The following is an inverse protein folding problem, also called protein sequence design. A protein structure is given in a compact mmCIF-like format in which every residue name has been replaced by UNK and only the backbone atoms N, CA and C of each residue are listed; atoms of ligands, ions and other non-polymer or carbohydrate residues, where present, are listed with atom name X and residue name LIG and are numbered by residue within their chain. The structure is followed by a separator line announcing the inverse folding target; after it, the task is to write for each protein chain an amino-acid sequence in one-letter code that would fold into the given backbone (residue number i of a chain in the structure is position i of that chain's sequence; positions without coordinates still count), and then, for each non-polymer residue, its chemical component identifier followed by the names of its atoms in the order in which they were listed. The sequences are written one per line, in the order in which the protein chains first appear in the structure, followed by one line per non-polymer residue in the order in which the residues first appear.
data_IF_290868951094
#
_entry.id   IF_290868951094
#
_cell.length_a   1.000
_cell.length_b   1.000
_cell.length_c   1.000
_cell.angle_alpha   90.00
_cell.angle_beta   90.00
_cell.angle_gamma   90.00
#
_symmetry.space_group_name_H-M   'P 1'
#
loop_
_entity.id
_entity.type
_entity.pdbx_description
1 polymer ?
#
# COMPACT_ATOMS: atom_id res chain seq x y z
N UNK A 1 -17.97 -2.95 -17.92
CA UNK A 1 -17.57 -1.63 -18.25
C UNK A 1 -17.31 -0.95 -17.33
N UNK A 2 -17.30 -1.05 -16.09
CA UNK A 2 -16.33 -0.32 -15.10
C UNK A 2 -15.49 -0.71 -14.98
N UNK A 3 -15.18 -1.62 -15.63
CA UNK A 3 -13.61 -2.24 -15.29
C UNK A 3 -12.54 -1.10 -16.11
N UNK A 4 -12.56 -0.89 -17.30
CA UNK A 4 -11.49 -0.17 -17.69
C UNK A 4 -11.75 1.20 -17.55
N UNK A 5 -12.50 1.28 -16.66
CA UNK A 5 -12.26 3.03 -15.89
C UNK A 5 -11.53 2.68 -15.57
N UNK A 6 -10.85 1.95 -14.81
CA UNK A 6 -9.54 2.01 -13.98
C UNK A 6 -8.35 1.79 -14.64
N UNK A 7 -8.18 0.92 -16.33
CA UNK A 7 -7.28 1.13 -16.69
C UNK A 7 -6.82 2.72 -17.32
N UNK A 8 -7.58 3.27 -17.70
CA UNK A 8 -6.98 5.13 -18.39
C UNK A 8 -6.46 5.77 -17.37
N UNK A 9 -7.17 5.34 -15.94
CA UNK A 9 -6.47 6.20 -14.80
C UNK A 9 -5.47 7.00 -14.68
N UNK A 10 -5.25 8.30 -14.47
CA UNK A 10 -4.32 8.84 -14.74
C UNK A 10 -3.67 9.19 -13.49
N UNK A 11 -1.94 8.79 -13.44
CA UNK A 11 -1.56 8.83 -11.73
C UNK A 11 -2.70 9.81 -10.49
N UNK A 12 -2.61 10.60 -11.20
CA UNK A 12 -3.25 11.78 -10.48
C UNK A 12 -4.87 11.40 -9.90
N UNK A 13 -5.62 10.56 -11.11
CA UNK A 13 -7.07 10.32 -10.14
C UNK A 13 -6.83 9.31 -9.59
N UNK A 14 -5.99 8.15 -10.03
CA UNK A 14 -6.31 7.26 -8.73
C UNK A 14 -5.92 7.31 -7.80
N UNK A 15 -4.43 8.04 -7.14
CA UNK A 15 -4.32 8.44 -6.16
C UNK A 15 -5.31 9.50 -5.67
N UNK A 16 -6.24 10.11 -6.21
CA UNK A 16 -7.64 11.02 -5.65
C UNK A 16 -8.13 10.05 -4.87
N UNK A 17 -8.76 8.76 -5.88
CA UNK A 17 -9.59 7.75 -5.75
C UNK A 17 -9.11 7.49 -4.26
N UNK A 18 -7.89 7.00 -4.21
CA UNK A 18 -7.18 6.33 -3.42
C UNK A 18 -7.26 6.77 -1.84
N UNK A 19 -7.06 8.20 -2.31
CA UNK A 19 -7.26 8.78 -1.00
C UNK A 19 -8.53 9.25 -0.18
N UNK A 20 -9.20 9.62 -1.33
CA UNK A 20 -10.73 9.70 -1.31
C UNK A 20 -11.44 8.16 -0.37
N UNK A 21 -10.90 6.92 -0.50
CA UNK A 21 -11.17 5.99 0.60
C UNK A 21 -10.24 6.08 1.76
N UNK A 22 -9.40 6.37 1.75
CA UNK A 22 -8.90 5.85 3.06
C UNK A 22 -9.32 7.46 3.88
N UNK A 23 -9.64 8.25 3.23
CA UNK A 23 -10.30 9.47 4.02
C UNK A 23 -11.71 8.96 4.47
N UNK A 24 -12.56 8.47 3.48
CA UNK A 24 -13.84 7.99 4.17
C UNK A 24 -13.73 7.27 5.01
N UNK A 25 -12.61 6.25 5.20
CA UNK A 25 -12.45 5.27 6.05
C UNK A 25 -12.32 5.87 7.68
N UNK A 26 -11.46 6.97 7.79
CA UNK A 26 -11.34 7.65 8.85
C UNK A 26 -12.76 8.12 9.27
N UNK A 27 -13.82 8.18 8.81
CA UNK A 27 -15.02 8.40 9.29
C UNK A 27 -16.10 7.12 9.68
N UNK A 28 -15.33 6.04 9.13
CA UNK A 28 -15.82 4.91 8.97
C UNK A 28 -15.24 3.72 10.23
N UNK A 29 -15.71 3.45 10.96
CA UNK A 29 -14.83 2.74 11.89
C UNK A 29 -13.83 1.26 11.26
N UNK A 30 -12.85 1.29 11.03
CA UNK A 30 -11.95 0.12 10.46
C UNK A 30 -12.51 -0.96 11.25
N UNK A 31 -12.01 -1.97 9.94
CA UNK A 31 -12.19 -3.00 10.45
C UNK A 31 -10.95 -3.84 11.29
N UNK A 32 -10.91 -4.97 11.66
CA UNK A 32 -10.09 -5.74 12.12
C UNK A 32 -8.88 -5.93 11.46
N UNK A 33 -9.22 -6.32 10.61
CA UNK A 33 -7.60 -6.66 9.58
C UNK A 33 -6.96 -4.89 9.38
N UNK A 34 -7.71 -4.17 9.22
CA UNK A 34 -6.93 -2.66 8.73
C UNK A 34 -6.01 -2.73 10.35
N UNK A 35 -6.60 -2.72 11.07
CA UNK A 35 -6.20 -2.21 12.36
C UNK A 35 -5.12 -2.43 12.85
N UNK A 36 -5.12 -3.83 12.79
CA UNK A 36 -3.70 -5.34 12.20
C UNK A 36 -2.27 -4.66 11.71
N UNK A 37 -2.80 -3.57 10.61
CA UNK A 37 -1.97 -3.44 9.54
C UNK A 37 -1.81 -1.96 9.67
N UNK A 38 -1.97 -1.60 10.80
CA UNK A 38 -1.85 -0.54 10.81
C UNK A 38 -0.30 0.44 10.92
N UNK A 39 0.23 1.53 10.05
CA UNK A 39 1.12 1.92 9.74
C UNK A 39 1.71 2.61 10.77
N UNK A 40 2.82 2.65 10.82
CA UNK A 40 4.13 3.25 12.18
C UNK A 40 3.89 5.11 11.18
N UNK A 41 3.64 6.02 12.16
CA UNK A 41 3.72 7.42 11.56
C UNK A 41 4.79 7.79 11.77
N UNK A 42 4.58 8.83 10.78
CA UNK A 42 6.44 9.76 10.20
C UNK A 42 6.94 10.20 11.26
N UNK A 43 7.89 9.89 12.00
CA UNK A 43 7.98 11.41 12.82
C UNK A 43 8.58 12.25 12.12
N UNK A 44 8.34 13.46 13.53
CA UNK A 44 8.56 14.98 12.71
C UNK A 44 10.02 14.98 12.91
N UNK A 45 10.79 14.06 13.60
CA UNK A 45 12.48 14.62 13.14
C UNK A 45 12.95 13.46 12.88
N UNK A 46 12.10 12.86 12.12
CA UNK A 46 13.08 11.46 10.95
C UNK A 46 13.75 12.24 9.87
N UNK A 47 14.89 11.62 9.49
CA UNK A 47 15.62 12.18 8.60
C UNK A 47 15.31 12.48 7.48
N UNK A 48 15.91 12.83 6.39
CA UNK A 48 14.94 13.69 5.70
C UNK A 48 14.90 12.83 4.44
N UNK A 49 16.11 11.91 4.40
CA UNK A 49 15.87 10.42 3.37
C UNK A 49 14.68 9.65 3.83
N UNK A 50 14.36 9.50 4.55
CA UNK A 50 13.67 8.91 5.35
C UNK A 50 12.30 9.37 4.97
N UNK A 51 12.05 10.51 4.99
CA UNK A 51 10.83 11.42 5.04
C UNK A 51 10.48 11.75 3.49
N UNK A 52 11.39 11.48 2.25
CA UNK A 52 11.60 11.19 0.90
C UNK A 52 10.48 9.77 0.66
N UNK A 53 11.74 9.25 1.13
CA UNK A 53 11.46 7.59 1.27
C UNK A 53 9.50 7.16 1.10
N UNK A 54 9.76 7.53 2.33
CA UNK A 54 7.98 7.72 2.84
C UNK A 54 6.75 8.37 1.79
N UNK A 55 7.53 9.22 1.57
CA UNK A 55 6.48 10.15 0.56
C UNK A 55 6.65 9.29 -0.99
N UNK A 56 7.65 8.88 -0.99
CA UNK A 56 7.91 7.92 -2.58
C UNK A 56 7.08 6.95 -2.36
N UNK A 57 7.13 6.51 -1.05
CA UNK A 57 5.83 5.04 -1.28
C UNK A 57 4.46 5.31 -1.24
N UNK A 58 3.80 6.66 -0.59
CA UNK A 58 2.89 7.03 -0.70
C UNK A 58 2.52 7.44 -2.19
N UNK A 59 3.14 7.97 -3.10
CA UNK A 59 3.01 8.45 -4.24
C UNK A 59 2.99 7.09 -5.11
N UNK A 60 3.92 6.81 -4.88
CA UNK A 60 4.17 5.29 -5.80
C UNK A 60 4.13 4.21 -5.42
N UNK A 61 3.38 3.81 -4.68
CA UNK A 61 3.41 2.19 -4.63
C UNK A 61 2.56 1.23 -5.42
N UNK A 62 1.97 2.00 -6.13
CA UNK A 62 1.33 1.51 -7.00
C UNK A 62 2.71 0.64 -8.59
N UNK A 63 3.59 1.48 -8.83
CA UNK A 63 4.60 0.86 -9.86
C UNK A 63 5.41 -0.34 -9.09
N UNK A 64 5.42 -1.05 -9.89
CA UNK A 64 5.89 -2.33 -9.74
C UNK A 64 7.44 -2.53 -9.30
N UNK A 65 8.42 -1.29 -9.61
CA UNK A 65 9.59 -1.61 -9.22
C UNK A 65 10.28 -0.38 -8.18
N UNK A 66 9.07 -0.12 -7.47
CA UNK A 66 9.26 0.56 -6.76
C UNK A 66 9.91 0.14 -5.17
N UNK A 67 10.72 0.78 -4.50
CA UNK A 67 11.55 -0.22 -3.12
C UNK A 67 12.67 0.44 -3.03
N UNK A 68 13.42 -0.10 -2.30
CA UNK A 68 14.73 0.14 -1.73
C UNK A 68 15.83 0.60 -2.73
N UNK A 69 16.16 -0.34 -3.70
CA UNK A 69 17.46 0.06 -4.64
C UNK A 69 16.54 1.10 -5.62
N UNK A 70 15.45 1.77 -5.86
CA UNK A 70 15.09 3.07 -6.69
C UNK A 70 15.16 3.92 -6.15
N UNK A 71 14.47 3.81 -4.48
CA UNK A 71 14.71 5.03 -3.90
C UNK A 71 15.55 5.69 -3.43
N UNK A 72 16.65 4.46 -2.83
CA UNK A 72 17.94 5.02 -2.60
C UNK A 72 18.59 5.53 -3.65
N UNK A 73 18.57 4.87 -4.98
CA UNK A 73 19.03 5.46 -6.40
C UNK A 73 18.97 7.00 -6.64
N UNK A 74 17.39 7.68 -6.14
CA UNK A 74 17.02 8.75 -6.37
C UNK A 74 17.47 9.85 -5.63
N UNK A 75 17.41 9.02 -4.33
CA UNK A 75 18.23 9.87 -2.91
C UNK A 75 19.13 10.02 -2.91
N UNK A 76 20.43 9.27 -3.81
CA UNK A 76 21.82 9.17 -4.33
C UNK A 76 22.49 8.63 -3.15
N UNK A 77 22.03 7.95 -2.16
CA UNK A 77 22.70 7.22 -0.94
C UNK A 77 22.41 5.50 -1.18
N UNK A 78 23.56 4.85 -0.62
CA UNK A 78 23.46 3.39 -0.40
C UNK A 78 22.39 2.84 -0.14
N UNK A 79 22.07 2.03 -0.59
CA UNK A 79 21.16 0.90 0.02
C UNK A 79 21.02 0.35 1.25
N UNK A 80 22.14 0.32 1.96
CA UNK A 80 22.16 0.11 3.19
C UNK A 80 22.32 0.72 4.47
N UNK A 81 22.68 2.18 3.61
CA UNK A 81 22.23 3.15 4.46
C UNK A 81 20.82 3.69 5.02
N UNK A 82 20.05 3.48 3.53
CA UNK A 82 18.97 4.45 3.75
C UNK A 82 17.75 2.95 4.10
N UNK A 83 18.46 2.02 4.46
CA UNK A 83 18.02 0.28 5.44
C UNK A 83 18.16 0.75 6.54
N UNK A 84 19.24 1.04 7.10
CA UNK A 84 19.41 1.55 8.54
C UNK A 84 18.79 2.58 8.75
N UNK A 85 18.43 3.95 8.18
CA UNK A 85 17.73 5.04 8.76
C UNK A 85 16.76 5.07 8.67
N UNK A 86 15.94 4.09 7.81
CA UNK A 86 14.55 3.94 7.57
C UNK A 86 13.85 3.03 8.83
N UNK A 87 14.52 1.97 8.87
CA UNK A 87 14.55 1.41 10.30
C UNK A 87 14.51 1.71 11.27
N UNK A 88 15.57 2.31 11.47
CA UNK A 88 15.85 3.09 12.85
C UNK A 88 14.39 4.10 13.35
N UNK A 89 14.40 5.12 11.92
CA UNK A 89 13.03 6.17 12.25
C UNK A 89 11.53 5.58 12.60
N UNK A 90 11.65 4.55 11.62
CA UNK A 90 9.63 3.99 11.28
C UNK A 90 9.60 2.65 12.07
N UNK A 91 10.91 2.41 12.55
CA UNK A 91 10.44 1.06 13.21
C UNK A 91 10.42 -0.58 12.85
N UNK A 92 10.45 -0.06 11.38
CA UNK A 92 10.52 -1.57 10.25
C UNK A 92 10.76 -1.36 9.20
N UNK A 93 11.29 -2.35 8.27
CA UNK A 93 12.02 -2.03 6.84
C UNK A 93 11.03 -1.45 6.04
N UNK A 94 12.00 -0.31 5.30
CA UNK A 94 11.69 -0.14 3.71
C UNK A 94 10.39 -0.85 3.53
N UNK A 95 11.17 -2.27 3.12
CA UNK A 95 10.27 -3.08 2.60
C UNK A 95 8.66 -3.70 2.93
N UNK A 96 8.96 -3.54 4.22
CA UNK A 96 7.43 -4.03 4.94
C UNK A 96 7.08 -3.30 5.12
N UNK A 97 6.95 -1.69 4.97
CA UNK A 97 6.15 -0.40 4.70
C UNK A 97 5.78 -0.40 3.75
N UNK A 98 6.32 -0.32 2.53
CA UNK A 98 5.58 -0.93 1.21
C UNK A 98 4.68 -1.69 1.51
N UNK A 99 5.09 -2.90 1.56
CA UNK A 99 4.08 -4.28 1.63
C UNK A 99 2.64 -3.74 2.21
N UNK A 100 3.00 -3.51 3.53
CA UNK A 100 1.90 -2.92 4.43
C UNK A 100 1.21 -2.31 3.88
N UNK A 101 1.69 -0.88 3.03
CA UNK A 101 0.80 -0.10 2.49
C UNK A 101 -0.02 0.11 1.31
N UNK A 102 0.46 -1.12 0.77
CA UNK A 102 -0.40 -1.87 -0.29
C UNK A 102 -1.37 -2.99 -0.27
N UNK A 103 -1.12 -3.46 0.99
CA UNK A 103 -2.28 -4.94 1.62
C UNK A 103 -3.21 -3.85 1.98
N UNK A 104 -3.05 -2.87 2.55
CA UNK A 104 -3.84 -1.75 3.27
C UNK A 104 -4.56 -0.87 2.48
N UNK A 105 -4.12 -0.33 1.20
CA UNK A 105 -5.07 0.18 0.13
C UNK A 105 -5.86 -0.75 0.00
N UNK A 106 -4.77 -2.31 -0.76
CA UNK A 106 -6.30 -3.23 -0.88
C UNK A 106 -7.00 -3.78 -0.19
N UNK A 107 -7.21 -3.57 0.96
CA UNK A 107 -8.48 -3.66 1.57
C UNK A 107 -9.55 -2.39 1.64
N UNK A 108 -9.12 -1.78 2.01
CA UNK A 108 -9.97 -0.44 1.13
C UNK A 108 -10.80 -0.55 -0.17
N UNK A 109 -10.43 -0.87 -1.19
CA UNK A 109 -10.64 -1.01 -2.75
C UNK A 109 -11.32 -2.41 -2.70
N UNK A 110 -10.79 -3.34 -1.69
CA UNK A 110 -12.02 -4.57 -1.96
C UNK A 110 -13.02 -4.35 -1.26
N UNK A 111 -13.40 -3.59 -0.83
CA UNK A 111 -15.12 -3.36 0.04
C UNK A 111 -15.96 -2.88 -1.29
N UNK A 112 -15.33 -2.48 -2.18
CA UNK A 112 -16.05 -2.25 -3.05
C UNK A 112 -16.14 -3.42 -4.36
N UNK A 113 -17.18 -4.09 -4.16
CA UNK A 113 -17.50 -5.26 -5.05
C UNK A 113 -17.94 -5.28 -6.61
N UNK A 114 -17.24 -3.70 -7.17
CA UNK A 114 -17.12 -3.41 -8.28
C UNK A 114 -15.58 -3.92 -8.55
N UNK A 115 -14.95 -3.89 -7.79
CA UNK A 115 -13.23 -4.19 -8.15
C UNK A 115 -13.15 -5.93 -8.40
N UNK A 116 -12.75 -6.45 -8.80
CA UNK A 116 -11.84 -7.54 -9.01
C UNK A 116 -11.07 -7.68 -8.09
N UNK A 117 -10.33 -8.80 -7.87
CA UNK A 117 -9.19 -9.04 -6.80
C UNK A 117 -8.08 -8.67 -7.66
N UNK A 118 -8.20 -9.63 -8.96
CA UNK A 118 -7.15 -9.34 -9.91
C UNK A 118 -6.69 -7.69 -10.32
N UNK A 119 -7.65 -6.98 -10.69
CA UNK A 119 -7.89 -5.73 -10.47
C UNK A 119 -7.38 -4.86 -9.42
N UNK A 120 -7.41 -5.41 -8.28
CA UNK A 120 -6.87 -4.36 -7.15
C UNK A 120 -5.64 -5.11 -6.55
N UNK A 121 -5.22 -6.18 -7.15
CA UNK A 121 -3.80 -6.60 -7.39
C UNK A 121 -2.79 -5.82 -8.24
N UNK A 122 -3.23 -5.47 -9.23
CA UNK A 122 -2.48 -4.68 -9.95
C UNK A 122 -2.28 -3.25 -9.70
N UNK A 123 -3.69 -2.77 -9.26
CA UNK A 123 -3.57 -1.33 -8.90
C UNK A 123 -2.50 -1.26 -7.69
N UNK A 124 -2.58 -2.23 -6.82
CA UNK A 124 -1.45 -1.45 -5.98
C UNK A 124 -0.62 -1.81 -5.68
N UNK A 125 0.21 -2.47 -7.16
CA UNK A 125 1.82 -2.73 -7.43
C UNK A 125 2.17 -3.96 -7.91
N UNK A 126 0.83 -4.76 -7.94
CA UNK A 126 1.28 -6.39 -7.76
C UNK A 126 1.20 -6.84 -9.19
N UNK A 127 2.22 -8.30 -9.83
CA UNK A 127 2.08 -8.68 -11.06
C UNK A 127 1.23 -9.79 -10.77
N UNK A 128 1.75 -10.63 -9.50
CA UNK A 128 1.31 -11.90 -9.51
C UNK A 128 0.70 -12.00 -8.66
N UNK A 129 -1.00 -12.40 -9.05
CA UNK A 129 -2.18 -12.53 -8.10
C UNK A 129 -1.88 -13.60 -7.09
N UNK A 130 -0.81 -14.58 -7.39
CA UNK A 130 -0.67 -15.43 -6.48
C UNK A 130 0.47 -14.79 -5.27
N UNK A 131 1.23 -13.92 -5.78
CA UNK A 131 2.14 -13.55 -4.55
C UNK A 131 1.30 -12.72 -3.83
N UNK A 132 0.43 -12.03 -4.40
CA UNK A 132 -0.84 -11.01 -3.34
C UNK A 132 -1.50 -12.06 -2.65
N UNK A 133 -2.13 -12.21 -3.36
CA UNK A 133 -2.37 -13.70 -2.56
C UNK A 133 -2.11 -14.10 -1.29
N UNK A 134 -1.02 -14.50 -1.68
CA UNK A 134 -0.71 -15.64 -0.22
C UNK A 134 -0.08 -13.91 0.68
N UNK A 135 0.51 -13.04 -0.15
CA UNK A 135 0.98 -11.73 0.93
C UNK A 135 -0.21 -10.96 1.61
N UNK A 136 -1.24 -10.79 1.31
CA UNK A 136 -2.52 -10.65 1.77
C UNK A 136 -2.85 -11.19 2.77
N UNK A 137 -2.68 -12.83 2.53
CA UNK A 137 -3.57 -13.50 3.20
C UNK A 137 -2.55 -13.68 4.86
N UNK A 138 -1.06 -13.84 4.67
CA UNK A 138 -0.01 -13.47 5.42
C UNK A 138 -0.32 -12.84 6.43
N UNK A 139 -1.05 -11.35 6.10
CA UNK A 139 -0.50 -10.16 6.71
C UNK A 139 -2.46 -10.09 7.21
N UNK A 140 -3.27 -10.52 6.85
CA UNK A 140 -4.43 -10.07 7.08
C UNK A 140 -5.03 -11.50 7.77
N UNK A 141 -5.08 -12.64 7.60
CA UNK A 141 -5.03 -13.88 8.09
C UNK A 141 -6.30 -14.34 6.81
N UNK A 142 -6.69 -13.57 5.89
CA UNK A 142 -7.60 -13.98 4.97
C UNK A 142 -7.27 -14.26 3.44
N UNK A 143 -7.84 -14.68 2.60
CA UNK A 143 -7.66 -14.71 1.44
C UNK A 143 -8.36 -13.49 0.61
N UNK A 144 -7.56 -12.87 -0.45
CA UNK A 144 -8.34 -11.50 -0.85
C UNK A 144 -10.05 -11.50 -1.11
N UNK A 145 -10.69 -12.89 -1.76
CA UNK A 145 -11.66 -12.92 -2.11
C UNK A 145 -12.61 -13.23 -1.11
N UNK A 146 -11.73 -14.17 0.06
CA UNK A 146 -12.62 -14.52 1.18
C UNK A 146 -12.78 -12.90 1.78
N UNK A 147 -11.83 -12.14 1.71
CA UNK A 147 -12.13 -10.62 2.53
C UNK A 147 -13.18 -9.88 1.87
N UNK A 148 -13.14 -10.25 0.84
CA UNK A 148 -14.30 -9.49 -0.64
C UNK A 148 -15.33 -9.55 -0.34
N UNK A 149 -16.15 -11.06 0.10
CA UNK A 149 -16.81 -11.60 -0.03
C UNK A 149 -17.63 -11.68 1.17
N UNK A 150 -16.82 -11.09 2.39
CA UNK A 150 -16.96 -10.87 3.78
C UNK A 150 -18.50 -9.96 4.26
N UNK A 151 -19.73 -10.77 5.09
CA UNK A 151 -20.16 -9.54 5.11
C UNK A 151 -20.10 -8.30 5.73
N UNK A 152 -20.93 -7.37 5.58
CA UNK A 152 -20.09 -6.16 5.97
C UNK A 152 -21.48 -5.24 6.95
N UNK A 153 -21.77 -4.52 8.02
CA UNK A 153 -22.64 -4.18 8.33
C UNK A 153 -22.54 -2.43 8.01
#
# INVERSE_FOLDING_TARGET
ASDYILKPFSDGELENAVRRVLGRGSLVQEGEEERRLSLPALPENANRYVKEAVLRIRERYREREIGISLIAGELGVSEGHLSRLFKKDMGISLSSYLTMYRIRVSLRLLRDLHYRVYEVAELVGYHDLGYFSQTFRKLTGLLPSEYQARPRD
#
